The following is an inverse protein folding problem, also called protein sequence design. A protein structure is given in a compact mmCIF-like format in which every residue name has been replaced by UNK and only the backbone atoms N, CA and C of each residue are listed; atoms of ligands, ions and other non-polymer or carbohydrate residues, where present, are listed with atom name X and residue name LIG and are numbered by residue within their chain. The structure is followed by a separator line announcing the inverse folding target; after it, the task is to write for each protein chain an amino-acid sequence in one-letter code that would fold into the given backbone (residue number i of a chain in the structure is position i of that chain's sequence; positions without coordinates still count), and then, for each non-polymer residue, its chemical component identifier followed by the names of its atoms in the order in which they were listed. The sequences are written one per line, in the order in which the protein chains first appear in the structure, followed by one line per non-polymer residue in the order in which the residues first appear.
data_IF_537235854485
#
_entry.id   IF_537235854485
#
_cell.length_a   1.000
_cell.length_b   1.000
_cell.length_c   1.000
_cell.angle_alpha   90.00
_cell.angle_beta   90.00
_cell.angle_gamma   90.00
#
_symmetry.space_group_name_H-M   'P 1'
#
loop_
_entity.id
_entity.type
_entity.pdbx_description
1 polymer ?
#
# COMPACT_ATOMS: atom_id res chain seq x y z
N UNK A 1 -20.23 -7.17 -13.40
CA UNK A 1 -19.43 -6.41 -13.43
C UNK A 1 -20.58 -5.42 -14.03
N UNK A 2 -22.02 -5.91 -15.18
CA UNK A 2 -23.07 -5.16 -15.78
C UNK A 2 -24.28 -4.31 -14.06
N UNK A 3 -24.29 -5.29 -13.38
CA UNK A 3 -24.82 -4.66 -12.23
C UNK A 3 -24.23 -3.24 -11.70
N UNK A 4 -22.91 -3.26 -11.55
CA UNK A 4 -22.59 -2.18 -10.96
C UNK A 4 -22.55 -1.18 -12.18
N UNK A 5 -22.56 -1.43 -13.09
CA UNK A 5 -22.60 -0.30 -14.54
C UNK A 5 -23.54 0.57 -14.30
N UNK A 6 -24.84 -0.71 -14.69
CA UNK A 6 -26.52 0.03 -14.08
C UNK A 6 -26.45 0.61 -12.62
N UNK A 7 -25.94 0.25 -11.53
CA UNK A 7 -26.20 0.78 -10.76
C UNK A 7 -25.50 2.41 -10.25
N UNK A 8 -24.56 2.51 -11.14
CA UNK A 8 -23.44 3.62 -11.15
C UNK A 8 -24.50 4.78 -12.05
N UNK A 9 -24.97 4.26 -13.05
CA UNK A 9 -25.86 4.85 -13.92
C UNK A 9 -27.58 5.48 -13.71
N UNK A 10 -27.94 4.65 -12.76
CA UNK A 10 -29.16 5.06 -11.88
C UNK A 10 -28.62 6.24 -10.87
N UNK A 11 -27.79 5.90 -10.02
CA UNK A 11 -27.82 7.05 -9.41
C UNK A 11 -26.66 8.23 -10.30
N UNK A 12 -26.14 8.17 -11.08
CA UNK A 12 -25.89 9.45 -12.02
C UNK A 12 -27.04 10.25 -12.70
N UNK A 13 -28.00 9.26 -12.50
CA UNK A 13 -29.61 9.84 -13.27
C UNK A 13 -30.17 10.42 -11.68
N UNK A 14 -30.64 9.61 -11.17
CA UNK A 14 -30.75 10.30 -9.78
C UNK A 14 -30.39 11.75 -9.16
N UNK A 15 -29.21 11.71 -9.22
CA UNK A 15 -28.22 12.66 -9.34
C UNK A 15 -28.59 13.75 -9.94
N UNK A 16 -28.09 13.38 -11.27
CA UNK A 16 -28.36 14.98 -11.90
C UNK A 16 -30.01 15.21 -12.15
N UNK A 17 -31.17 14.55 -11.31
CA UNK A 17 -32.36 15.51 -11.48
C UNK A 17 -32.52 15.90 -10.36
N UNK A 18 -31.51 15.78 -9.37
CA UNK A 18 -31.80 16.15 -8.31
C UNK A 18 -30.96 17.59 -7.84
N UNK A 19 -29.89 18.17 -9.25
CA UNK A 19 -28.83 19.06 -8.30
C UNK A 19 -29.50 19.72 -9.56
N UNK A 20 -29.84 19.69 -11.08
CA UNK A 20 -29.78 20.16 -12.37
C UNK A 20 -31.32 19.79 -12.59
N UNK A 21 -32.34 19.28 -11.81
CA UNK A 21 -33.71 19.32 -12.77
C UNK A 21 -33.53 18.29 -14.11
N UNK A 22 -34.53 17.45 -14.12
CA UNK A 22 -34.85 17.01 -15.22
C UNK A 22 -34.88 17.07 -16.76
N UNK A 23 -35.14 19.08 -16.87
CA UNK A 23 -34.46 19.58 -18.62
C UNK A 23 -33.29 19.06 -18.31
N UNK A 24 -32.18 19.36 -17.63
CA UNK A 24 -31.14 19.10 -17.95
C UNK A 24 -30.61 17.84 -18.39
N UNK A 25 -31.06 17.08 -17.21
CA UNK A 25 -30.71 15.47 -17.60
C UNK A 25 -31.24 15.28 -18.92
N UNK A 26 -32.29 15.55 -19.35
CA UNK A 26 -32.95 15.08 -21.50
C UNK A 26 -31.77 16.06 -22.10
N UNK A 27 -31.39 17.24 -21.85
CA UNK A 27 -31.12 18.54 -22.59
C UNK A 27 -29.50 18.21 -22.77
N UNK A 28 -28.80 17.51 -21.92
CA UNK A 28 -27.25 17.28 -21.08
C UNK A 28 -26.40 16.15 -21.30
N UNK A 29 -27.59 15.22 -20.26
CA UNK A 29 -27.36 13.84 -20.12
C UNK A 29 -26.76 13.66 -18.64
N UNK A 30 -26.03 12.26 -18.43
CA UNK A 30 -25.89 12.01 -17.22
C UNK A 30 -24.38 12.51 -17.20
N UNK A 31 -23.48 13.07 -18.06
CA UNK A 31 -22.59 13.06 -18.19
C UNK A 31 -21.77 14.25 -17.17
N UNK A 32 -22.57 15.39 -16.89
CA UNK A 32 -22.60 16.41 -16.58
C UNK A 32 -22.52 16.31 -14.48
N UNK A 33 -22.85 15.11 -14.34
CA UNK A 33 -22.64 14.54 -13.16
C UNK A 33 -21.50 13.53 -12.77
N UNK A 34 -21.31 12.88 -13.76
CA UNK A 34 -19.87 12.11 -13.98
C UNK A 34 -19.88 11.15 -15.08
N UNK A 35 -18.50 11.78 -16.23
CA UNK A 35 -18.37 11.42 -17.53
C UNK A 35 -18.34 10.18 -17.43
N UNK A 36 -18.17 9.46 -18.90
CA UNK A 36 -18.66 8.38 -18.98
C UNK A 36 -17.42 7.89 -19.13
N UNK A 37 -16.14 8.12 -19.15
CA UNK A 37 -14.75 7.86 -19.69
C UNK A 37 -14.55 7.44 -17.60
N UNK A 38 -15.10 8.18 -16.98
CA UNK A 38 -14.43 8.23 -15.23
C UNK A 38 -15.71 7.12 -14.73
N UNK A 39 -16.82 6.92 -15.25
CA UNK A 39 -17.97 5.64 -15.07
C UNK A 39 -17.21 4.29 -15.75
N UNK A 40 -16.73 4.28 -16.50
CA UNK A 40 -15.21 3.00 -16.95
C UNK A 40 -14.55 3.24 -16.41
N UNK A 41 -13.87 3.72 -15.94
CA UNK A 41 -12.48 3.46 -15.27
C UNK A 41 -12.74 3.32 -13.55
N UNK A 42 -13.90 3.47 -13.36
CA UNK A 42 -14.73 2.82 -12.04
C UNK A 42 -14.76 1.73 -12.05
N UNK A 43 -15.79 1.48 -13.23
CA UNK A 43 -16.13 -0.23 -13.22
C UNK A 43 -14.79 -0.95 -13.81
N UNK A 44 -13.69 -0.54 -14.30
CA UNK A 44 -12.60 -1.35 -14.95
C UNK A 44 -11.58 -1.30 -13.47
N UNK A 45 -11.98 -0.30 -12.40
CA UNK A 45 -10.61 -0.06 -11.59
C UNK A 45 -11.44 -1.25 -9.91
N UNK A 46 -12.60 -1.31 -10.33
CA UNK A 46 -13.65 -2.34 -9.15
C UNK A 46 -13.22 -3.78 -9.38
N UNK A 47 -13.61 -3.64 -10.88
CA UNK A 47 -13.23 -5.09 -11.41
C UNK A 47 -11.88 -5.75 -10.89
N UNK A 48 -10.86 -5.25 -10.78
CA UNK A 48 -9.23 -5.30 -10.46
C UNK A 48 -9.02 -5.27 -9.02
N UNK A 49 -10.16 -4.64 -8.50
CA UNK A 49 -10.23 -4.20 -6.44
C UNK A 49 -9.41 -2.87 -6.11
N UNK A 50 -9.24 -2.13 -7.07
CA UNK A 50 -8.21 -1.07 -7.13
C UNK A 50 -8.23 0.24 -6.46
N UNK A 51 -9.93 -0.18 -6.16
CA UNK A 51 -10.50 1.16 -5.09
C UNK A 51 -11.08 0.63 -4.04
N UNK A 52 -11.09 0.81 -2.29
CA UNK A 52 -11.46 0.35 -1.79
C UNK A 52 -12.00 1.78 -1.03
N UNK A 53 -11.60 2.84 -1.14
CA UNK A 53 -11.70 4.16 -0.26
C UNK A 53 -11.99 5.38 -1.47
N UNK A 54 -12.71 6.19 -0.89
CA UNK A 54 -12.28 7.99 -2.18
C UNK A 54 -11.26 7.97 -2.45
N UNK A 55 -10.33 8.08 -1.56
CA UNK A 55 -9.02 8.32 -1.56
C UNK A 55 -8.50 8.14 -3.10
N UNK A 56 -8.98 6.59 -3.01
CA UNK A 56 -8.38 5.35 -4.25
C UNK A 56 -9.09 5.81 -5.16
N UNK A 57 -10.44 5.97 -5.25
CA UNK A 57 -11.09 6.57 -6.37
C UNK A 57 -10.56 7.74 -6.91
N UNK A 58 -10.26 8.78 -6.07
CA UNK A 58 -9.45 10.07 -6.74
C UNK A 58 -8.71 10.02 -7.39
N UNK A 59 -7.72 9.16 -6.70
CA UNK A 59 -6.24 8.47 -7.38
C UNK A 59 -6.07 7.88 -8.92
N UNK A 60 -7.32 7.38 -9.06
CA UNK A 60 -7.52 6.24 -9.77
C UNK A 60 -7.93 7.18 -11.43
N UNK A 61 -9.14 7.83 -11.17
CA UNK A 61 -9.57 8.05 -11.52
C UNK A 61 -9.43 9.67 -12.30
N UNK A 62 -9.09 10.55 -10.95
CA UNK A 62 -8.99 12.06 -10.89
C UNK A 62 -10.04 12.93 -11.15
N UNK A 63 -11.06 12.21 -10.75
CA UNK A 63 -12.15 12.79 -10.80
C UNK A 63 -12.54 13.83 -9.91
N UNK A 64 -12.59 14.98 -9.89
CA UNK A 64 -12.76 15.88 -9.28
C UNK A 64 -14.05 16.06 -8.45
N UNK A 65 -14.87 15.30 -8.19
CA UNK A 65 -15.92 15.16 -7.33
C UNK A 65 -16.06 14.15 -6.27
N UNK A 66 -14.71 13.40 -6.74
CA UNK A 66 -14.66 12.04 -5.75
C UNK A 66 -14.05 12.35 -4.29
N UNK A 67 -14.15 13.84 -3.99
CA UNK A 67 -14.50 14.35 -2.52
C UNK A 67 -15.60 14.51 -1.84
N UNK A 68 -16.60 14.66 -2.91
CA UNK A 68 -18.06 14.89 -2.80
C UNK A 68 -18.79 13.67 -2.51
N UNK A 69 -18.82 13.50 -3.74
CA UNK A 69 -19.78 11.57 -4.04
C UNK A 69 -18.88 10.80 -3.79
N UNK A 70 -17.64 10.39 -3.95
CA UNK A 70 -16.87 8.89 -3.54
C UNK A 70 -17.27 8.36 -2.18
N UNK A 71 -17.39 8.66 -1.38
CA UNK A 71 -18.15 7.51 -0.07
C UNK A 71 -19.36 7.04 -0.74
N UNK A 72 -20.31 7.87 -1.51
CA UNK A 72 -21.53 7.02 -1.77
C UNK A 72 -21.65 5.83 -2.78
N UNK A 73 -20.26 6.66 -3.91
CA UNK A 73 -19.79 5.33 -5.20
C UNK A 73 -18.79 4.47 -4.57
N UNK A 74 -18.20 4.41 -3.46
CA UNK A 74 -17.66 3.12 -2.54
C UNK A 74 -18.79 2.55 -2.12
N UNK A 75 -19.72 3.30 -1.57
CA UNK A 75 -20.79 1.85 -0.70
C UNK A 75 -21.49 1.05 -2.25
N UNK A 76 -21.50 2.10 -3.40
CA UNK A 76 -22.20 1.07 -4.60
C UNK A 76 -21.23 0.10 -4.85
N UNK A 77 -19.70 0.46 -4.63
CA UNK A 77 -18.95 -0.79 -5.30
C UNK A 77 -19.10 -1.69 -4.06
N UNK A 78 -19.16 -1.47 -3.07
CA UNK A 78 -19.63 -2.87 -2.30
C UNK A 78 -20.06 -3.74 -2.57
N UNK A 79 -21.46 -2.93 -2.39
CA UNK A 79 -22.46 -3.82 -2.27
C UNK A 79 -22.50 -4.88 -3.70
N UNK A 80 -21.79 -3.98 -4.90
CA UNK A 80 -21.96 -4.55 -6.25
C UNK A 80 -20.74 -5.79 -6.66
N UNK A 81 -19.49 -5.85 -5.67
CA UNK A 81 -18.08 -6.12 -5.85
C UNK A 81 -17.40 -6.40 -4.30
N UNK A 82 -18.02 -7.55 -4.11
CA UNK A 82 -17.87 -7.98 -2.43
C UNK A 82 -16.52 -8.48 -2.29
N UNK A 83 -15.65 -7.93 -1.68
CA UNK A 83 -14.19 -8.58 -1.14
C UNK A 83 -14.78 -10.24 -1.07
N UNK A 84 -13.84 -10.72 -2.10
CA UNK A 84 -13.90 -12.17 -1.72
C UNK A 84 -13.19 -12.78 -0.73
N UNK A 85 -14.21 -13.35 0.17
CA UNK A 85 -14.63 -14.21 1.36
C UNK A 85 -12.57 -15.04 1.41
N UNK A 86 -11.67 -14.95 1.89
CA UNK A 86 -10.70 -15.30 1.82
C UNK A 86 -10.79 -16.91 2.50
N UNK A 87 -10.88 -18.13 2.29
CA UNK A 87 -11.27 -19.41 2.99
C UNK A 87 -9.94 -20.20 3.44
N UNK A 88 -8.75 -19.02 4.31
CA UNK A 88 -8.14 -19.78 4.73
C UNK A 88 -8.26 -19.93 6.30
N UNK A 89 -8.86 -20.70 6.62
CA UNK A 89 -8.84 -21.13 7.55
C UNK A 89 -7.87 -21.58 7.97
N UNK A 90 -6.83 -21.20 9.50
CA UNK A 90 -5.51 -21.43 9.54
C UNK A 90 -5.96 -23.06 10.15
N UNK A 91 -5.02 -24.08 9.25
CA UNK A 91 -5.65 -25.16 9.55
C UNK A 91 -4.10 -25.16 10.41
N UNK A 92 -4.11 -25.32 12.04
CA UNK A 92 -2.80 -25.43 12.74
C UNK A 92 -1.79 -26.53 12.30
N UNK A 93 -1.03 -26.36 12.00
CA UNK A 93 0.27 -27.19 11.80
C UNK A 93 0.90 -28.00 12.68
N UNK A 94 0.68 -29.26 12.71
CA UNK A 94 0.78 -30.04 14.22
C UNK A 94 2.35 -29.95 14.30
N UNK A 95 2.89 -30.12 15.43
CA UNK A 95 4.31 -30.15 15.58
C UNK A 95 4.91 -31.49 15.37
N UNK A 96 5.49 -32.27 14.31
CA UNK A 96 6.52 -33.41 14.37
C UNK A 96 7.14 -33.20 15.23
N UNK A 97 7.11 -34.02 16.38
CA UNK A 97 7.90 -34.29 17.73
C UNK A 97 9.32 -35.12 16.91
N UNK A 98 10.30 -34.55 16.94
CA UNK A 98 11.47 -35.25 16.49
C UNK A 98 11.77 -35.40 17.76
N UNK A 99 12.09 -36.41 18.23
CA UNK A 99 12.53 -36.87 19.97
C UNK A 99 13.88 -37.41 19.71
N UNK A 100 14.85 -36.09 20.03
CA UNK A 100 16.24 -35.99 20.40
C UNK A 100 16.72 -37.05 21.69
N UNK A 101 17.05 -38.13 21.88
CA UNK A 101 17.61 -39.13 22.50
C UNK A 101 18.97 -38.09 23.52
N UNK A 102 18.62 -38.64 24.93
CA UNK A 102 19.35 -37.45 26.02
C UNK A 102 20.85 -38.71 25.61
N UNK A 103 21.85 -37.51 25.65
CA UNK A 103 23.33 -37.80 26.55
C UNK A 103 23.34 -36.31 27.43
N UNK A 104 23.63 -36.98 28.86
CA UNK A 104 24.57 -35.43 29.46
C UNK A 104 25.28 -36.48 30.32
N UNK A 105 26.53 -35.93 31.50
CA UNK A 105 27.05 -34.79 31.30
C UNK A 105 28.57 -34.83 31.73
N UNK A 106 29.41 -33.67 31.33
CA UNK A 106 31.07 -33.23 32.25
C UNK A 106 31.24 -31.94 31.98
N UNK A 107 31.49 -30.93 32.85
CA UNK A 107 32.54 -30.89 33.73
C UNK A 107 32.61 -29.59 33.86
N UNK A 108 32.46 -29.11 35.22
CA UNK A 108 33.35 -28.21 36.12
C UNK A 108 33.88 -27.16 36.03
N UNK A 109 33.20 -25.82 36.20
CA UNK A 109 34.72 -24.88 36.71
C UNK A 109 34.17 -23.28 37.06
N UNK A 110 34.06 -22.78 37.88
CA UNK A 110 34.18 -21.26 38.21
C UNK A 110 35.87 -20.70 38.40
N UNK A 111 36.08 -19.40 38.60
CA UNK A 111 35.05 -18.54 39.29
C UNK A 111 35.36 -16.91 38.74
N UNK A 112 34.90 -15.90 39.48
CA UNK A 112 35.01 -14.79 39.90
C UNK A 112 34.51 -13.53 39.00
N UNK A 113 33.75 -12.92 39.46
CA UNK A 113 33.85 -10.85 39.66
C UNK A 113 34.65 -9.81 38.86
N UNK A 114 33.80 -8.70 38.26
CA UNK A 114 33.94 -7.67 38.67
C UNK A 114 32.96 -7.04 38.47
N UNK A 115 32.20 -5.88 39.36
CA UNK A 115 31.22 -4.59 39.21
C UNK A 115 32.28 -3.70 38.85
N UNK A 116 32.27 -2.57 38.84
CA UNK A 116 31.37 -1.24 39.33
C UNK A 116 30.18 -1.07 38.29
N UNK A 117 29.06 -0.63 39.13
CA UNK A 117 28.34 0.85 39.41
C UNK A 117 28.37 2.15 38.16
N UNK A 118 27.41 1.92 37.57
CA UNK A 118 27.30 3.46 36.74
C UNK A 118 26.02 3.80 36.43
N UNK A 119 25.25 4.23 37.71
CA UNK A 119 23.71 4.92 37.31
C UNK A 119 23.27 5.65 36.33
N UNK A 120 22.27 5.82 35.10
CA UNK A 120 21.25 6.54 34.67
C UNK A 120 20.01 6.12 34.73
N UNK A 121 19.18 6.33 34.65
CA UNK A 121 17.96 5.96 34.25
C UNK A 121 17.35 6.64 32.78
N UNK A 122 16.71 5.84 31.79
CA UNK A 122 15.14 6.94 32.24
C UNK A 122 13.68 5.85 32.09
N UNK A 123 12.85 6.46 32.40
CA UNK A 123 11.83 6.30 32.38
C UNK A 123 10.85 4.98 31.34
N UNK A 124 10.30 4.68 32.85
CA UNK A 124 8.98 3.31 32.17
C UNK A 124 7.74 4.55 31.57
N UNK A 125 7.75 4.21 29.81
CA UNK A 125 6.75 4.12 29.34
C UNK A 125 5.77 3.39 28.69
N UNK A 126 4.38 2.46 28.36
CA UNK A 126 3.86 1.90 28.02
C UNK A 126 4.26 1.77 26.45
N UNK A 127 5.11 0.29 25.73
CA UNK A 127 5.22 0.62 24.24
C UNK A 127 4.33 -0.05 23.82
N UNK A 128 3.45 0.96 22.94
CA UNK A 128 2.82 0.47 22.04
C UNK A 128 3.29 -0.04 20.64
N UNK A 129 2.91 -1.11 20.39
CA UNK A 129 3.42 -2.17 19.73
C UNK A 129 3.84 -1.39 18.14
N UNK A 130 4.89 -1.05 17.59
CA UNK A 130 5.53 -0.64 17.16
C UNK A 130 5.20 -1.52 15.55
N UNK A 131 4.14 -1.73 14.87
CA UNK A 131 4.61 -2.70 13.68
C UNK A 131 5.64 -2.67 13.18
N UNK A 132 6.70 -3.13 13.11
CA UNK A 132 7.90 -3.64 12.15
C UNK A 132 7.75 -3.24 10.71
N UNK A 133 7.94 -2.03 9.73
CA UNK A 133 7.72 -2.18 8.97
C UNK A 133 8.71 -3.01 8.78
N UNK A 134 9.19 -4.26 7.16
CA UNK A 134 9.91 -4.52 7.22
C UNK A 134 10.65 -3.65 6.20
N UNK A 135 12.41 -3.49 6.75
CA UNK A 135 13.31 -2.61 6.26
C UNK A 135 13.88 -3.20 4.50
N UNK A 136 13.40 -2.31 3.65
CA UNK A 136 13.61 -2.63 2.26
C UNK A 136 14.91 -2.70 1.76
N UNK A 137 15.33 -3.41 1.12
CA UNK A 137 16.74 -3.90 0.64
C UNK A 137 16.63 -3.15 -0.81
N UNK A 138 17.73 -2.38 -0.88
CA UNK A 138 18.33 -2.01 -2.33
C UNK A 138 18.73 -3.49 -3.40
N UNK A 139 18.11 -3.96 -4.54
CA UNK A 139 19.14 -4.50 -5.26
C UNK A 139 20.16 -4.58 -5.84
N UNK A 140 20.39 -3.04 -6.16
CA UNK A 140 21.87 -2.95 -6.62
C UNK A 140 22.73 -2.60 -5.79
N UNK A 141 22.31 -1.94 -4.83
CA UNK A 141 23.68 -1.66 -3.41
C UNK A 141 23.73 -2.27 -2.25
N UNK A 142 22.30 -3.21 -2.06
CA UNK A 142 22.18 -3.74 -1.26
C UNK A 142 21.89 -3.19 0.58
N UNK A 143 21.74 -1.78 0.15
CA UNK A 143 21.14 -0.73 1.72
C UNK A 143 20.31 -1.00 1.56
N UNK A 144 19.89 -1.11 3.31
CA UNK A 144 18.26 -0.83 3.98
C UNK A 144 17.94 0.57 3.78
N UNK A 145 16.38 0.70 3.73
CA UNK A 145 16.07 2.05 3.51
C UNK A 145 15.56 2.87 2.37
N UNK A 146 16.38 1.66 1.35
CA UNK A 146 15.83 2.12 -0.17
C UNK A 146 15.75 1.69 -0.73
N UNK A 147 15.43 1.53 -2.39
CA UNK A 147 15.69 0.30 -3.24
C UNK A 147 16.21 0.93 -4.28
N UNK A 148 16.43 -0.15 -5.35
CA UNK A 148 17.17 0.55 -6.76
C UNK A 148 17.19 1.92 -7.52
N UNK A 149 15.29 2.38 -7.43
CA UNK A 149 14.98 3.50 -8.28
C UNK A 149 15.40 4.53 -7.46
N UNK A 150 15.64 4.43 -6.24
CA UNK A 150 15.43 5.43 -5.39
C UNK A 150 17.07 6.52 -5.29
N UNK A 151 17.24 7.82 -6.15
CA UNK A 151 17.66 8.89 -6.28
C UNK A 151 19.24 8.70 -4.64
N UNK A 152 18.66 7.73 -3.41
CA UNK A 152 19.56 7.97 -2.59
C UNK A 152 20.62 6.71 -2.85
N UNK A 153 20.24 6.03 -3.93
CA UNK A 153 20.69 4.66 -4.25
C UNK A 153 22.04 5.35 -5.00
N UNK A 154 23.50 4.98 -4.34
CA UNK A 154 25.13 5.13 -5.19
C UNK A 154 24.94 4.44 -6.54
N UNK A 155 24.18 3.67 -6.41
CA UNK A 155 24.16 3.37 -8.07
C UNK A 155 22.81 3.14 -8.75
N UNK A 156 22.38 4.54 -8.71
CA UNK A 156 21.38 5.16 -9.28
C UNK A 156 21.70 5.47 -10.95
N UNK A 157 20.68 4.84 -11.75
CA UNK A 157 21.29 5.15 -13.38
C UNK A 157 21.56 6.73 -13.61
N UNK A 158 21.16 7.59 -12.66
CA UNK A 158 21.19 8.89 -12.60
C UNK A 158 22.57 9.23 -12.52
N UNK A 159 23.64 8.48 -11.78
CA UNK A 159 24.87 8.78 -11.04
C UNK A 159 25.73 8.00 -11.89
N UNK A 160 25.55 6.93 -12.89
CA UNK A 160 26.39 6.86 -12.95
C UNK A 160 27.08 7.04 -14.47
N UNK A 161 26.13 7.82 -15.27
CA UNK A 161 26.35 8.52 -16.34
C UNK A 161 27.45 9.45 -15.72
N UNK A 162 27.79 10.24 -15.15
CA UNK A 162 28.48 11.22 -14.91
C UNK A 162 30.00 10.55 -14.83
N UNK A 163 30.57 9.34 -14.55
CA UNK A 163 31.88 9.00 -14.69
C UNK A 163 33.07 9.17 -15.83
N UNK A 164 32.33 9.63 -17.05
CA UNK A 164 33.30 9.35 -17.98
C UNK A 164 33.85 10.98 -18.53
N UNK A 165 33.92 11.51 -17.80
CA UNK A 165 34.70 13.09 -18.49
C UNK A 165 35.95 13.03 -17.99
N UNK A 166 36.89 12.73 -18.89
CA UNK A 166 38.45 12.39 -18.29
C UNK A 166 38.57 13.89 -18.98
N UNK A 167 39.39 14.71 -18.44
CA UNK A 167 39.56 16.10 -18.75
C UNK A 167 41.28 15.34 -18.98
N UNK A 168 41.47 15.54 -20.45
CA UNK A 168 42.58 15.75 -20.96
C UNK A 168 43.33 16.71 -20.31
N UNK A 169 44.34 17.05 -20.08
CA UNK A 169 45.07 18.31 -19.72
C UNK A 169 46.10 18.34 -21.26
N UNK A 170 46.27 19.01 -21.67
CA UNK A 170 47.32 19.46 -22.85
C UNK A 170 48.48 19.97 -22.29
N UNK A 171 49.67 19.02 -22.76
CA UNK A 171 51.14 19.55 -22.34
C UNK A 171 51.32 20.01 -23.82
N UNK A 172 52.47 21.46 -23.58
CA UNK A 172 53.25 22.09 -24.24
C UNK A 172 54.58 22.16 -23.87
#
# INVERSE_FOLDING_TARGET
MIALQEALDDWREAKTVAVYGWSNLHDIGLCIVMPNSILERIVDCAHHRKINNAQDLKCETGWSDAEQYGTKIIALLQRHAPPLSTPFITTPLRPLTCSIVNASPSQLGPPSATIPTGASAPSNSPSVAVVSKRQIKCGACGGVGHNARNQLCPKHPSHMNNQNKENTTPSV
#
